data_IF_061763861078
#
_entry.id   IF_061763861078
#
_cell.length_a   1.000
_cell.length_b   1.000
_cell.length_c   1.000
_cell.angle_alpha   90.00
_cell.angle_beta   90.00
_cell.angle_gamma   90.00
#
_symmetry.space_group_name_H-M   'P 1'
#
loop_
_entity.id
_entity.type
_entity.pdbx_description
1 polymer ?
2 water ?
#
# COMPACT_ATOMS: atom_id res chain seq x y z
N UNK A 1 -7.50 7.42 11.76
CA UNK A 1 -6.07 7.73 11.47
C UNK A 1 -5.38 6.53 10.84
N UNK A 2 -4.40 6.79 9.99
CA UNK A 2 -3.67 5.73 9.32
C UNK A 2 -2.16 5.88 9.43
N UNK A 3 -1.49 4.77 9.73
CA UNK A 3 -0.03 4.77 9.78
C UNK A 3 0.39 3.82 8.68
N UNK A 4 1.60 4.00 8.18
CA UNK A 4 2.12 3.19 7.10
C UNK A 4 3.59 2.93 7.41
N UNK A 5 3.93 1.69 7.74
CA UNK A 5 5.30 1.32 8.10
C UNK A 5 5.80 0.12 7.31
N UNK A 6 7.14 -0.02 7.17
CA UNK A 6 8.19 0.86 7.69
C UNK A 6 8.22 2.20 6.97
N UNK A 7 8.76 3.22 7.63
CA UNK A 7 8.86 4.55 7.04
C UNK A 7 9.91 4.49 5.93
N UNK A 8 10.89 3.61 6.12
CA UNK A 8 11.96 3.41 5.14
C UNK A 8 12.24 1.91 5.09
N UNK A 9 12.21 1.35 3.90
CA UNK A 9 12.44 -0.08 3.71
C UNK A 9 13.30 -0.32 2.49
N UNK A 10 14.23 -1.27 2.59
CA UNK A 10 15.08 -1.58 1.45
C UNK A 10 15.06 -3.09 1.23
N UNK A 11 14.91 -3.48 -0.03
CA UNK A 11 14.90 -4.88 -0.40
C UNK A 11 15.68 -5.00 -1.71
N UNK A 12 16.12 -6.21 -2.03
CA UNK A 12 16.87 -6.45 -3.25
C UNK A 12 15.90 -6.79 -4.37
N UNK A 13 16.19 -6.30 -5.57
CA UNK A 13 15.36 -6.56 -6.74
C UNK A 13 14.99 -8.04 -6.82
N UNK A 14 13.72 -8.31 -7.08
CA UNK A 14 13.29 -9.69 -7.19
C UNK A 14 12.61 -10.17 -5.93
N UNK A 15 13.01 -9.60 -4.80
CA UNK A 15 12.42 -9.96 -3.53
C UNK A 15 11.14 -9.15 -3.38
N UNK A 16 10.27 -9.55 -2.47
CA UNK A 16 9.04 -8.80 -2.27
C UNK A 16 9.27 -7.78 -1.17
N UNK A 17 8.52 -6.69 -1.21
CA UNK A 17 8.63 -5.64 -0.20
C UNK A 17 7.27 -5.52 0.47
N UNK A 18 7.26 -5.49 1.80
CA UNK A 18 6.00 -5.43 2.50
C UNK A 18 5.83 -4.28 3.48
N UNK A 19 4.83 -3.45 3.23
CA UNK A 19 4.51 -2.34 4.11
C UNK A 19 3.25 -2.73 4.86
N UNK A 20 3.04 -2.10 6.01
CA UNK A 20 1.85 -2.37 6.80
C UNK A 20 1.07 -1.06 6.95
N UNK A 21 -0.20 -1.11 6.57
CA UNK A 21 -1.08 0.05 6.68
C UNK A 21 -1.98 -0.31 7.85
N UNK A 22 -1.96 0.51 8.89
CA UNK A 22 -2.79 0.25 10.07
C UNK A 22 -3.87 1.30 10.23
N UNK A 23 -5.11 0.85 10.39
CA UNK A 23 -6.24 1.75 10.55
C UNK A 23 -6.63 1.87 12.02
N UNK A 24 -7.25 2.99 12.39
CA UNK A 24 -7.70 3.20 13.76
C UNK A 24 -9.17 2.79 13.85
N UNK A 25 -9.76 2.51 12.70
CA UNK A 25 -11.15 2.06 12.62
C UNK A 25 -11.30 1.21 11.37
N UNK A 26 -12.17 0.21 11.44
CA UNK A 26 -12.38 -0.69 10.31
C UNK A 26 -13.83 -1.15 10.21
N UNK A 27 -14.29 -1.31 8.98
CA UNK A 27 -15.64 -1.79 8.70
C UNK A 27 -15.56 -2.68 7.46
N UNK A 28 -16.52 -3.60 7.34
CA UNK A 28 -16.57 -4.54 6.23
C UNK A 28 -16.53 -3.86 4.86
N UNK A 29 -17.26 -2.76 4.73
CA UNK A 29 -17.34 -2.04 3.46
C UNK A 29 -16.27 -0.97 3.28
N UNK A 30 -15.27 -0.94 4.15
CA UNK A 30 -14.21 0.05 4.04
C UNK A 30 -13.41 -0.20 2.75
N UNK A 31 -12.97 0.88 2.11
CA UNK A 31 -12.20 0.79 0.87
C UNK A 31 -10.75 1.18 1.13
N UNK A 32 -9.82 0.28 0.82
CA UNK A 32 -8.39 0.56 1.02
C UNK A 32 -7.69 0.89 -0.29
N UNK A 33 -6.78 1.86 -0.23
CA UNK A 33 -6.03 2.27 -1.41
C UNK A 33 -4.53 2.28 -1.12
N UNK A 34 -3.75 1.90 -2.12
CA UNK A 34 -2.31 1.91 -2.00
C UNK A 34 -1.86 2.86 -3.10
N UNK A 35 -1.19 3.94 -2.72
CA UNK A 35 -0.75 4.93 -3.69
C UNK A 35 0.75 5.12 -3.74
N UNK A 36 1.21 5.72 -4.83
CA UNK A 36 2.62 6.00 -5.03
C UNK A 36 2.76 7.40 -5.61
N UNK A 37 3.74 8.15 -5.12
CA UNK A 37 3.98 9.49 -5.64
C UNK A 37 4.68 9.31 -6.98
N UNK A 38 4.14 9.94 -8.01
CA UNK A 38 4.71 9.83 -9.35
C UNK A 38 5.91 10.76 -9.47
N UNK A 39 6.66 10.66 -10.58
CA UNK A 39 7.82 11.53 -10.78
C UNK A 39 7.39 12.99 -10.78
N UNK A 40 6.15 13.24 -11.19
CA UNK A 40 5.60 14.59 -11.24
C UNK A 40 4.93 14.96 -9.92
N UNK A 41 5.24 14.19 -8.88
CA UNK A 41 4.71 14.40 -7.54
C UNK A 41 3.19 14.38 -7.45
N UNK A 42 2.58 13.40 -8.11
CA UNK A 42 1.14 13.24 -8.08
C UNK A 42 0.82 11.87 -7.49
N UNK A 43 -0.26 11.79 -6.72
CA UNK A 43 -0.64 10.53 -6.11
C UNK A 43 -1.34 9.64 -7.12
N UNK A 44 -0.77 8.46 -7.37
CA UNK A 44 -1.36 7.52 -8.31
C UNK A 44 -1.67 6.21 -7.60
N UNK A 45 -2.89 5.72 -7.77
CA UNK A 45 -3.33 4.48 -7.14
C UNK A 45 -2.64 3.27 -7.77
N UNK A 46 -2.09 2.40 -6.92
CA UNK A 46 -1.41 1.20 -7.38
C UNK A 46 -2.33 -0.01 -7.25
N UNK A 47 -3.21 0.05 -6.27
CA UNK A 47 -4.14 -1.03 -6.02
C UNK A 47 -5.17 -0.57 -5.01
N UNK A 48 -6.30 -1.26 -4.98
CA UNK A 48 -7.37 -0.94 -4.05
C UNK A 48 -7.80 -2.25 -3.41
N UNK A 49 -8.43 -2.17 -2.25
CA UNK A 49 -8.89 -3.37 -1.56
C UNK A 49 -10.28 -3.12 -1.00
N UNK A 50 -11.20 -4.03 -1.29
CA UNK A 50 -12.56 -3.91 -0.80
C UNK A 50 -13.23 -5.26 -0.87
N UNK A 51 -14.13 -5.50 0.08
CA UNK A 51 -14.85 -6.77 0.14
C UNK A 51 -13.90 -7.96 0.08
N UNK A 52 -12.77 -7.85 0.77
CA UNK A 52 -11.80 -8.93 0.81
C UNK A 52 -10.95 -9.15 -0.43
N UNK A 53 -11.16 -8.34 -1.47
CA UNK A 53 -10.40 -8.52 -2.71
C UNK A 53 -9.40 -7.42 -3.05
N UNK A 54 -8.16 -7.83 -3.31
CA UNK A 54 -7.10 -6.90 -3.69
C UNK A 54 -7.28 -6.66 -5.19
N UNK A 55 -7.39 -5.40 -5.58
CA UNK A 55 -7.61 -5.05 -6.98
C UNK A 55 -6.52 -4.15 -7.56
N UNK A 56 -5.63 -4.71 -8.39
CA UNK A 56 -4.53 -3.98 -9.02
C UNK A 56 -5.05 -3.01 -10.07
N UNK A 57 -4.45 -1.83 -10.15
CA UNK A 57 -4.87 -0.87 -11.16
C UNK A 57 -4.36 -1.37 -12.50
N UNK A 58 -3.06 -1.66 -12.57
CA UNK A 58 -2.46 -2.15 -13.80
C UNK A 58 -1.32 -3.14 -13.54
N UNK A 59 -0.80 -3.14 -12.32
CA UNK A 59 0.31 -4.02 -11.96
C UNK A 59 -0.09 -4.96 -10.83
N UNK A 60 -0.33 -6.23 -11.17
CA UNK A 60 -0.74 -7.23 -10.19
C UNK A 60 0.30 -7.53 -9.12
N UNK A 61 1.49 -6.93 -9.24
CA UNK A 61 2.52 -7.16 -8.23
C UNK A 61 2.15 -6.45 -6.93
N UNK A 62 1.31 -5.42 -7.03
CA UNK A 62 0.91 -4.67 -5.84
C UNK A 62 -0.30 -5.30 -5.16
N UNK A 63 -0.03 -6.13 -4.15
CA UNK A 63 -1.10 -6.80 -3.43
C UNK A 63 -1.41 -6.12 -2.10
N UNK A 64 -2.70 -6.04 -1.78
CA UNK A 64 -3.13 -5.49 -0.51
C UNK A 64 -3.70 -6.71 0.20
N UNK A 65 -3.13 -7.05 1.34
CA UNK A 65 -3.55 -8.22 2.09
C UNK A 65 -4.04 -7.85 3.48
N UNK A 66 -5.25 -8.27 3.82
CA UNK A 66 -5.80 -7.97 5.13
C UNK A 66 -5.24 -8.96 6.14
N UNK A 67 -4.64 -8.44 7.20
CA UNK A 67 -4.06 -9.28 8.23
C UNK A 67 -5.16 -9.84 9.12
N UNK A 68 -4.84 -10.88 9.91
CA UNK A 68 -5.83 -11.49 10.80
C UNK A 68 -6.62 -10.52 11.69
N UNK A 69 -5.98 -9.51 12.26
CA UNK A 69 -6.71 -8.58 13.12
C UNK A 69 -7.70 -7.70 12.35
N UNK A 70 -7.71 -7.86 11.03
CA UNK A 70 -8.63 -7.14 10.15
C UNK A 70 -8.43 -5.63 9.97
N UNK A 71 -7.81 -4.95 10.93
CA UNK A 71 -7.61 -3.52 10.76
C UNK A 71 -6.22 -3.17 10.23
N UNK A 72 -5.36 -4.18 10.11
CA UNK A 72 -4.01 -3.99 9.57
C UNK A 72 -3.92 -4.72 8.24
N UNK A 73 -3.21 -4.12 7.29
CA UNK A 73 -3.06 -4.72 5.97
C UNK A 73 -1.62 -4.68 5.51
N UNK A 74 -1.25 -5.70 4.74
CA UNK A 74 0.09 -5.76 4.17
C UNK A 74 -0.02 -5.21 2.76
N UNK A 75 0.79 -4.22 2.43
CA UNK A 75 0.81 -3.69 1.07
C UNK A 75 2.06 -4.39 0.57
N UNK A 76 1.85 -5.53 -0.09
CA UNK A 76 2.93 -6.39 -0.57
C UNK A 76 3.29 -6.21 -2.05
N UNK A 77 4.52 -5.78 -2.31
CA UNK A 77 4.98 -5.62 -3.69
C UNK A 77 5.72 -6.89 -4.08
N UNK A 78 5.16 -7.67 -4.99
CA UNK A 78 5.80 -8.89 -5.43
C UNK A 78 6.84 -8.61 -6.52
N UNK A 79 7.91 -9.41 -6.53
CA UNK A 79 8.94 -9.30 -7.55
C UNK A 79 9.34 -7.85 -7.83
N UNK A 80 9.87 -7.19 -6.80
CA UNK A 80 10.27 -5.79 -6.94
C UNK A 80 11.34 -5.58 -8.00
N UNK A 81 11.36 -4.38 -8.56
CA UNK A 81 12.37 -4.02 -9.54
C UNK A 81 12.88 -2.65 -9.12
N UNK A 82 14.08 -2.30 -9.57
CA UNK A 82 14.69 -1.04 -9.19
C UNK A 82 13.73 0.15 -9.24
N UNK A 83 12.99 0.31 -10.32
CA UNK A 83 12.11 1.47 -10.42
C UNK A 83 10.85 1.46 -9.57
N UNK A 84 10.75 0.51 -8.64
CA UNK A 84 9.62 0.47 -7.72
C UNK A 84 10.07 1.40 -6.60
N UNK A 85 11.37 1.69 -6.58
CA UNK A 85 11.94 2.57 -5.56
C UNK A 85 11.19 3.90 -5.63
N UNK A 86 10.66 4.34 -4.50
CA UNK A 86 9.93 5.59 -4.48
C UNK A 86 9.15 5.79 -3.19
N UNK A 87 8.21 6.73 -3.23
CA UNK A 87 7.41 7.06 -2.06
C UNK A 87 5.99 6.54 -2.20
N UNK A 88 5.52 5.85 -1.17
CA UNK A 88 4.17 5.28 -1.15
C UNK A 88 3.42 5.67 0.11
N UNK A 89 2.11 5.45 0.09
CA UNK A 89 1.26 5.72 1.25
C UNK A 89 -0.03 4.95 1.04
N UNK A 90 -0.82 4.81 2.09
CA UNK A 90 -2.08 4.12 1.93
C UNK A 90 -3.20 5.08 2.25
N UNK A 91 -4.41 4.73 1.83
CA UNK A 91 -5.55 5.58 2.08
C UNK A 91 -6.73 4.69 2.38
N UNK A 92 -7.70 5.25 3.08
CA UNK A 92 -8.88 4.49 3.45
C UNK A 92 -10.12 5.32 3.19
N UNK A 93 -11.10 4.71 2.54
CA UNK A 93 -12.35 5.38 2.23
C UNK A 93 -13.48 4.67 2.95
N UNK A 94 -14.22 5.42 3.76
CA UNK A 94 -15.34 4.86 4.49
C UNK A 94 -16.57 4.99 3.60
N UNK A 95 -17.14 3.86 3.21
CA UNK A 95 -18.32 3.85 2.37
C UNK A 95 -19.54 3.51 3.21
N UNK A 96 -19.65 4.17 4.36
CA UNK A 96 -20.76 3.96 5.28
C UNK A 96 -21.56 5.25 5.45
N UNK A 97 -21.94 5.55 6.69
CA UNK A 97 -22.71 6.75 7.03
C UNK A 97 -22.53 7.83 5.97
N UNK A 98 -21.32 8.37 5.91
CA UNK A 98 -20.98 9.40 4.94
C UNK A 98 -19.55 9.13 4.49
N UNK A 99 -19.31 9.25 3.18
CA UNK A 99 -17.99 9.01 2.63
C UNK A 99 -16.94 9.86 3.33
N UNK A 100 -15.90 9.21 3.83
CA UNK A 100 -14.81 9.89 4.52
C UNK A 100 -13.48 9.29 4.06
N UNK A 101 -12.59 10.14 3.56
CA UNK A 101 -11.30 9.66 3.08
C UNK A 101 -10.16 10.22 3.91
N UNK A 102 -9.12 9.41 4.09
CA UNK A 102 -7.95 9.86 4.81
C UNK A 102 -6.74 9.09 4.31
N UNK A 103 -5.58 9.72 4.39
CA UNK A 103 -4.35 9.10 3.94
C UNK A 103 -3.32 9.05 5.06
N UNK A 104 -2.39 8.12 4.95
CA UNK A 104 -1.36 7.95 5.96
C UNK A 104 -0.12 8.73 5.55
N UNK A 105 0.88 8.78 6.44
CA UNK A 105 2.10 9.50 6.07
C UNK A 105 2.74 8.65 4.97
N UNK A 106 3.62 9.24 4.18
CA UNK A 106 4.27 8.47 3.14
C UNK A 106 5.38 7.62 3.74
N UNK A 107 5.86 6.66 2.96
CA UNK A 107 6.94 5.78 3.38
C UNK A 107 7.85 5.57 2.17
N UNK A 108 9.12 5.26 2.40
CA UNK A 108 10.04 5.08 1.29
C UNK A 108 10.50 3.64 1.08
N UNK A 109 10.58 3.26 -0.19
CA UNK A 109 11.04 1.94 -0.57
C UNK A 109 12.27 2.12 -1.44
N UNK A 110 13.31 1.36 -1.14
CA UNK A 110 14.53 1.41 -1.93
C UNK A 110 14.78 -0.03 -2.37
N UNK A 111 14.77 -0.25 -3.68
CA UNK A 111 15.03 -1.58 -4.22
C UNK A 111 16.44 -1.59 -4.81
N UNK A 112 17.31 -2.40 -4.22
CA UNK A 112 18.70 -2.48 -4.67
C UNK A 112 18.93 -3.62 -5.66
N UNK A 113 20.18 -3.77 -6.09
CA UNK A 113 20.54 -4.81 -7.05
C UNK A 113 20.08 -6.20 -6.62
N UNK A 114 19.90 -7.09 -7.59
CA UNK A 114 19.50 -8.45 -7.29
C UNK A 114 20.66 -9.08 -6.52
N UNK A 115 20.34 -9.94 -5.57
CA UNK A 115 21.36 -10.61 -4.78
C UNK A 115 22.16 -11.53 -5.69
N UNK A 116 23.47 -11.54 -5.54
CA UNK A 116 24.32 -12.40 -6.36
C UNK A 116 24.53 -13.72 -5.64
#
# INVERSE_FOLDING_TARGET
>A
SLTFYPAWLTVSEGANATFTCSLSNWSEDLMLNWNRLSPSNQTEKQAAFSNGLSQPVQDARFQIIQLPNRHDFHMNILDTRRNDSGIYLCGAISLHPKAKIEESPGAELVVTERILE
#
